data_IF_641624196091
#
_entry.id   IF_641624196091
#
_cell.length_a   1.000
_cell.length_b   1.000
_cell.length_c   1.000
_cell.angle_alpha   90.00
_cell.angle_beta   90.00
_cell.angle_gamma   90.00
#
_symmetry.space_group_name_H-M   'P 1'
#
loop_
_entity.id
_entity.type
_entity.pdbx_description
1 polymer ?
#
# COMPACT_ATOMS: atom_id res chain seq x y z
N UNK A 1 3.21 51.48 31.74
CA UNK A 1 2.46 52.61 32.62
C UNK A 1 1.62 52.22 33.15
N UNK A 2 0.94 51.57 34.66
CA UNK A 2 -0.05 52.19 34.91
C UNK A 2 -1.54 52.49 34.92
N UNK A 3 -2.38 51.93 35.42
CA UNK A 3 -2.69 52.08 36.79
C UNK A 3 -3.50 51.24 37.95
N UNK A 4 -2.59 50.68 39.03
CA UNK A 4 -3.89 50.24 40.33
C UNK A 4 -4.69 51.52 40.57
N UNK A 5 -6.00 51.57 40.78
CA UNK A 5 -6.79 51.66 42.24
C UNK A 5 -7.35 50.53 42.47
N UNK A 6 -7.35 50.30 43.95
CA UNK A 6 -8.14 49.46 44.88
C UNK A 6 -8.64 50.43 45.87
N UNK A 7 -9.67 49.82 46.91
CA UNK A 7 -10.63 50.75 47.62
C UNK A 7 -11.59 51.02 47.84
N UNK A 8 -12.85 50.14 48.21
CA UNK A 8 -13.45 50.50 49.80
C UNK A 8 -14.43 51.12 49.32
N UNK A 9 -15.97 51.09 50.05
CA UNK A 9 -16.15 51.11 51.65
C UNK A 9 -17.74 50.56 51.58
N UNK A 10 -18.39 49.31 52.03
CA UNK A 10 -18.54 49.47 53.04
C UNK A 10 -20.35 50.13 53.25
N UNK A 11 -21.12 49.71 53.71
CA UNK A 11 -22.02 49.56 54.69
C UNK A 11 -23.46 50.04 54.32
N UNK A 12 -24.84 49.99 54.38
CA UNK A 12 -25.55 49.15 55.48
C UNK A 12 -27.26 48.91 55.08
N UNK A 13 -27.90 48.83 55.94
CA UNK A 13 -29.09 48.39 56.52
C UNK A 13 -30.56 48.08 55.64
N UNK A 14 -31.49 47.28 55.86
CA UNK A 14 -32.69 48.15 55.55
C UNK A 14 -33.20 47.09 54.97
N UNK A 15 -33.85 45.60 56.33
CA UNK A 15 -34.86 45.34 56.80
C UNK A 15 -36.10 45.93 56.15
N UNK A 16 -36.86 44.65 56.09
CA UNK A 16 -38.30 44.02 56.11
C UNK A 16 -39.70 45.18 56.07
N UNK A 17 -40.11 44.72 55.10
CA UNK A 17 -41.49 44.32 55.13
C UNK A 17 -42.68 44.54 53.90
N UNK A 18 -43.61 43.70 54.11
CA UNK A 18 -44.72 43.53 53.15
C UNK A 18 -44.78 43.64 51.73
N UNK A 19 -45.54 42.78 51.05
CA UNK A 19 -46.81 42.04 51.34
C UNK A 19 -47.55 41.66 49.99
N UNK A 20 -48.06 40.41 50.01
CA UNK A 20 -49.27 40.33 49.22
C UNK A 20 -48.78 39.15 48.18
N UNK A 21 -50.10 37.81 48.73
CA UNK A 21 -50.48 37.29 47.77
C UNK A 21 -50.07 36.30 46.87
N UNK A 22 -49.74 34.79 46.94
CA UNK A 22 -50.56 33.77 46.81
C UNK A 22 -51.02 33.30 45.56
N UNK A 23 -49.75 32.21 44.95
CA UNK A 23 -50.24 31.36 44.11
C UNK A 23 -49.70 30.13 44.13
N UNK A 24 -50.61 28.83 44.23
CA UNK A 24 -50.16 27.66 44.44
C UNK A 24 -48.74 26.73 43.94
N UNK A 25 -48.35 25.97 44.96
CA UNK A 25 -47.18 25.33 44.43
C UNK A 25 -47.17 23.85 43.88
N UNK A 26 -47.80 23.33 42.58
CA UNK A 26 -47.40 22.07 42.34
C UNK A 26 -47.68 22.26 40.73
N UNK A 27 -46.79 22.45 40.24
CA UNK A 27 -46.27 22.00 38.85
C UNK A 27 -44.87 22.29 37.98
N UNK A 28 -44.00 21.97 38.76
CA UNK A 28 -42.67 22.29 37.70
C UNK A 28 -41.33 21.22 38.27
N UNK A 29 -41.93 20.33 39.18
CA UNK A 29 -40.33 19.15 39.52
C UNK A 29 -40.45 18.40 39.38
N UNK A 30 -41.66 17.59 38.28
CA UNK A 30 -41.47 16.42 37.61
C UNK A 30 -40.69 16.13 36.93
N UNK A 31 -40.67 16.80 35.45
CA UNK A 31 -39.84 17.32 34.60
C UNK A 31 -38.39 17.21 34.21
N UNK A 32 -38.12 18.27 35.33
CA UNK A 32 -36.67 18.45 35.59
C UNK A 32 -35.93 16.78 35.61
N UNK A 33 -36.25 16.21 36.87
CA UNK A 33 -35.98 14.66 37.48
C UNK A 33 -35.91 13.69 36.45
N UNK A 34 -36.56 13.94 35.76
CA UNK A 34 -36.84 12.94 34.40
C UNK A 34 -35.44 13.08 32.96
N UNK A 35 -35.62 14.72 33.05
CA UNK A 35 -34.48 14.91 32.11
C UNK A 35 -33.09 14.86 32.47
N UNK A 36 -32.74 14.99 33.72
CA UNK A 36 -31.86 14.43 34.23
C UNK A 36 -31.24 12.58 34.60
N UNK A 37 -32.43 12.21 34.74
CA UNK A 37 -32.35 10.92 34.70
C UNK A 37 -32.02 10.58 32.57
N UNK A 38 -32.69 10.90 32.01
CA UNK A 38 -32.35 10.37 30.46
C UNK A 38 -31.06 11.05 30.25
N UNK A 39 -30.25 12.05 30.42
CA UNK A 39 -28.81 12.68 29.99
C UNK A 39 -27.68 11.23 30.85
N UNK A 40 -28.28 10.87 31.99
CA UNK A 40 -27.28 10.13 32.56
C UNK A 40 -27.38 8.77 31.74
N UNK A 41 -28.43 8.26 31.74
CA UNK A 41 -28.51 7.53 30.94
C UNK A 41 -28.01 6.91 29.61
N UNK A 42 -28.44 7.74 28.63
CA UNK A 42 -28.01 8.47 27.17
C UNK A 42 -26.30 8.41 26.99
N UNK A 43 -25.52 9.13 28.48
CA UNK A 43 -24.12 8.93 28.18
C UNK A 43 -23.75 7.53 28.71
N UNK A 44 -24.33 6.92 29.69
CA UNK A 44 -23.78 5.79 30.11
C UNK A 44 -23.79 4.88 29.03
N UNK A 45 -24.97 4.60 28.09
CA UNK A 45 -25.11 3.48 26.86
C UNK A 45 -24.24 4.13 25.95
N UNK A 46 -23.72 5.29 25.56
CA UNK A 46 -22.77 5.74 24.83
C UNK A 46 -20.81 5.54 25.03
N UNK A 47 -20.48 5.45 26.74
CA UNK A 47 -19.44 4.81 26.96
C UNK A 47 -19.88 3.23 27.01
N UNK A 48 -20.52 2.84 27.18
CA UNK A 48 -20.91 1.44 26.64
C UNK A 48 -20.44 0.74 25.51
N UNK A 49 -21.75 1.42 25.03
CA UNK A 49 -21.14 1.23 23.41
C UNK A 49 -20.00 1.34 22.72
N UNK A 50 -19.06 2.36 23.30
CA UNK A 50 -17.60 2.87 23.13
C UNK A 50 -16.76 1.82 23.53
N UNK A 51 -17.08 1.03 24.76
CA UNK A 51 -16.36 0.45 25.28
C UNK A 51 -16.33 -1.64 24.50
N UNK A 52 -17.75 -1.49 24.43
CA UNK A 52 -18.23 -2.56 23.45
C UNK A 52 -17.60 -3.13 21.63
N UNK A 53 -17.54 -1.77 21.38
CA UNK A 53 -16.71 -1.38 19.78
C UNK A 53 -15.05 -1.75 19.82
N UNK A 54 -14.30 -1.45 21.02
CA UNK A 54 -13.07 -1.72 21.64
C UNK A 54 -12.82 -3.21 21.43
N UNK A 55 -13.80 -3.89 22.44
CA UNK A 55 -13.53 -5.52 22.69
C UNK A 55 -13.87 -6.07 21.74
N UNK A 56 -14.95 -5.97 20.37
CA UNK A 56 -15.44 -6.29 19.56
C UNK A 56 -14.90 -6.63 18.29
N UNK A 57 -13.88 -6.17 18.09
CA UNK A 57 -13.17 -6.68 16.69
C UNK A 57 -12.50 -7.95 16.91
N UNK A 58 -13.35 -8.86 16.21
CA UNK A 58 -12.77 -10.37 16.18
C UNK A 58 -11.28 -10.54 15.26
N UNK A 59 -9.92 -10.54 16.13
CA UNK A 59 -9.08 -10.84 15.15
C UNK A 59 -8.73 -11.70 14.10
N UNK A 60 -9.21 -10.99 13.05
CA UNK A 60 -9.66 -11.11 11.90
C UNK A 60 -10.21 -10.66 10.60
N UNK A 61 -10.83 -9.35 11.09
CA UNK A 61 -11.76 -8.74 10.17
C UNK A 61 -10.58 -7.04 10.16
N UNK A 62 -9.09 -7.36 9.24
CA UNK A 62 -8.44 -6.77 9.01
C UNK A 62 -7.02 -6.94 9.00
N UNK A 63 -6.42 -8.19 8.51
CA UNK A 63 -6.16 -8.95 7.95
C UNK A 63 -6.08 -9.19 6.10
N UNK A 64 -5.98 -7.76 5.90
CA UNK A 64 -5.33 -7.49 4.53
C UNK A 64 -3.96 -9.02 4.39
N UNK A 65 -4.60 -9.51 3.56
CA UNK A 65 -3.92 -11.00 3.06
C UNK A 65 -2.45 -9.80 2.95
N UNK A 66 -1.37 -10.97 3.21
CA UNK A 66 0.42 -10.26 3.05
C UNK A 66 0.46 -10.13 1.72
N UNK A 67 0.13 -8.42 1.24
CA UNK A 67 0.07 -8.04 0.00
C UNK A 67 1.46 -8.80 -1.30
N UNK A 68 0.22 -9.41 -2.21
CA UNK A 68 1.14 -10.37 -2.75
C UNK A 68 2.22 -10.40 -2.80
N UNK A 69 3.63 -10.55 -2.06
CA UNK A 69 4.76 -9.89 -2.10
C UNK A 69 5.21 -10.30 -3.48
N UNK A 70 4.80 -11.05 -4.67
CA UNK A 70 5.41 -11.81 -5.87
C UNK A 70 5.12 -10.79 -6.76
N UNK A 71 4.16 -9.70 -6.95
CA UNK A 71 4.50 -8.67 -7.59
C UNK A 71 4.78 -7.38 -7.40
N UNK A 72 5.53 -7.11 -6.08
CA UNK A 72 6.80 -6.50 -5.10
C UNK A 72 8.12 -7.13 -6.28
N UNK A 73 8.05 -8.08 -5.74
CA UNK A 73 9.38 -8.82 -6.64
C UNK A 73 9.55 -8.28 -8.02
N UNK A 74 8.79 -8.92 -8.81
CA UNK A 74 8.94 -8.55 -10.54
C UNK A 74 9.12 -7.46 -10.46
N UNK A 75 8.37 -6.31 -10.16
CA UNK A 75 8.22 -5.01 -10.37
C UNK A 75 9.97 -4.50 -9.93
N UNK A 76 10.06 -4.97 -8.71
CA UNK A 76 11.07 -4.20 -7.85
C UNK A 76 12.94 -5.17 -9.17
N UNK A 77 12.52 -6.24 -9.23
CA UNK A 77 13.78 -6.48 -9.91
C UNK A 77 13.55 -5.28 -11.73
N UNK A 78 12.46 -5.65 -12.28
CA UNK A 78 12.67 -4.90 -13.78
C UNK A 78 13.09 -3.30 -13.11
N UNK A 79 12.56 -2.88 -12.61
CA UNK A 79 13.06 -2.05 -12.09
C UNK A 79 14.24 -1.62 -11.56
N UNK A 80 15.42 -2.57 -11.19
CA UNK A 80 16.35 -2.76 -11.10
C UNK A 80 17.58 -2.66 -12.12
N UNK A 81 17.02 -3.92 -13.05
CA UNK A 81 17.34 -4.15 -14.57
C UNK A 81 17.19 -2.60 -15.19
N UNK A 82 16.13 -1.95 -15.27
CA UNK A 82 16.21 -0.76 -16.17
C UNK A 82 17.01 0.45 -15.32
N UNK A 83 17.09 0.51 -13.95
CA UNK A 83 18.74 1.43 -13.81
C UNK A 83 20.08 0.90 -14.05
N UNK A 84 20.25 0.27 -14.44
CA UNK A 84 21.43 -0.71 -15.22
C UNK A 84 21.57 -1.39 -14.67
N UNK A 85 21.31 -2.18 -13.34
CA UNK A 85 21.93 -3.45 -12.73
C UNK A 85 21.62 -4.28 -13.42
N UNK A 86 22.88 -5.22 -13.57
CA UNK A 86 22.87 -6.47 -14.00
C UNK A 86 22.52 -7.34 -13.06
N UNK A 87 22.30 -8.85 -14.16
CA UNK A 87 21.66 -10.00 -13.14
C UNK A 87 22.42 -10.15 -11.92
N UNK A 88 23.65 -10.42 -11.64
CA UNK A 88 24.20 -10.81 -10.70
C UNK A 88 23.97 -9.83 -9.59
N UNK A 89 24.33 -8.48 -9.63
CA UNK A 89 24.04 -7.40 -8.58
C UNK A 89 22.32 -7.34 -8.29
N UNK A 90 21.35 -7.98 -8.61
CA UNK A 90 19.94 -7.67 -8.76
C UNK A 90 20.10 -8.84 -7.35
N UNK A 91 20.63 -10.14 -8.35
CA UNK A 91 20.26 -11.14 -7.40
C UNK A 91 21.06 -11.09 -5.86
N UNK A 92 22.02 -10.19 -5.59
CA UNK A 92 23.19 -10.10 -4.66
C UNK A 92 21.85 -8.83 -3.71
N UNK A 93 21.40 -7.72 -4.12
CA UNK A 93 20.39 -6.66 -3.51
C UNK A 93 19.18 -7.20 -3.13
N UNK A 94 18.61 -8.44 -4.07
CA UNK A 94 18.12 -9.59 -3.14
C UNK A 94 17.74 -11.09 -2.60
N UNK A 95 18.76 -10.88 -2.23
CA UNK A 95 20.15 -12.11 -1.67
C UNK A 95 18.50 -12.71 -0.20
N UNK A 96 17.78 -12.09 0.14
CA UNK A 96 16.80 -12.44 1.41
C UNK A 96 15.33 -13.23 0.86
N UNK A 97 15.56 -13.39 -0.83
CA UNK A 97 14.72 -13.93 -1.51
C UNK A 97 15.00 -15.49 -1.29
N UNK A 98 13.75 -16.29 -1.45
CA UNK A 98 14.14 -18.28 -1.59
C UNK A 98 14.15 -18.25 -2.87
N UNK A 99 15.32 -19.77 -2.84
CA UNK A 99 15.74 -19.96 -4.38
C UNK A 99 14.65 -20.55 -4.99
N UNK A 100 13.28 -20.65 -4.75
CA UNK A 100 11.74 -21.06 -5.17
C UNK A 100 11.24 -19.68 -5.75
N UNK A 101 11.66 -18.67 -4.93
CA UNK A 101 10.96 -17.83 -5.34
C UNK A 101 11.30 -17.10 -6.47
N UNK A 102 13.24 -17.05 -6.61
CA UNK A 102 13.98 -16.65 -7.51
C UNK A 102 13.64 -17.43 -8.94
N UNK A 103 13.53 -18.66 -8.38
CA UNK A 103 13.22 -19.56 -9.72
C UNK A 103 12.13 -19.12 -9.88
N UNK A 104 10.44 -18.82 -9.63
CA UNK A 104 9.40 -18.62 -9.90
C UNK A 104 9.41 -17.02 -10.35
N UNK A 105 10.39 -16.27 -10.45
CA UNK A 105 10.39 -14.79 -11.08
C UNK A 105 11.09 -14.82 -12.45
N UNK A 106 12.29 -15.73 -12.03
CA UNK A 106 13.06 -16.20 -13.35
C UNK A 106 12.18 -16.76 -14.20
N UNK A 107 11.24 -17.99 -13.92
CA UNK A 107 10.55 -18.58 -14.90
C UNK A 107 9.35 -17.48 -15.30
N UNK A 108 8.83 -16.10 -15.00
CA UNK A 108 8.01 -15.49 -15.47
C UNK A 108 8.86 -14.62 -16.32
N UNK A 109 9.70 -13.86 -15.70
CA UNK A 109 10.94 -12.93 -16.95
C UNK A 109 11.08 -13.69 -18.38
N UNK A 110 11.57 -14.84 -18.26
CA UNK A 110 11.98 -15.94 -19.48
C UNK A 110 10.78 -15.89 -20.36
N UNK A 111 8.92 -16.13 -19.53
CA UNK A 111 8.14 -15.97 -20.37
C UNK A 111 7.83 -14.93 -21.27
N UNK A 112 8.15 -13.59 -20.66
CA UNK A 112 7.98 -12.25 -20.98
C UNK A 112 8.92 -12.09 -21.86
N UNK A 113 9.92 -12.41 -21.90
CA UNK A 113 10.95 -12.20 -23.26
C UNK A 113 10.82 -12.61 -23.95
N UNK A 114 10.39 -14.00 -24.09
CA UNK A 114 10.10 -14.56 -25.18
C UNK A 114 8.27 -14.14 -25.79
N UNK A 115 7.69 -13.44 -25.10
CA UNK A 115 6.70 -12.86 -25.58
C UNK A 115 6.80 -11.92 -26.12
N UNK A 116 7.48 -11.12 -25.24
CA UNK A 116 8.39 -9.56 -26.39
C UNK A 116 8.87 -10.06 -27.27
N UNK A 117 9.89 -11.13 -27.92
CA UNK A 117 10.67 -11.21 -29.01
C UNK A 117 9.05 -11.72 -30.10
N UNK A 118 8.33 -12.70 -29.60
CA UNK A 118 7.09 -12.68 -30.65
C UNK A 118 6.47 -11.78 -31.03
N UNK A 119 6.10 -10.64 -30.13
CA UNK A 119 5.60 -9.56 -30.66
C UNK A 119 5.91 -8.74 -31.42
N UNK A 120 7.27 -8.57 -31.28
CA UNK A 120 8.60 -7.69 -31.99
C UNK A 120 8.98 -8.66 -33.51
N UNK A 121 8.03 -10.11 -33.96
CA UNK A 121 8.10 -10.50 -34.86
C UNK A 121 9.54 -11.01 -35.50
N UNK A 122 10.09 -11.41 -34.43
CA UNK A 122 11.39 -12.12 -34.34
C UNK A 122 11.27 -13.19 -35.65
N UNK A 123 10.23 -14.15 -35.13
CA UNK A 123 10.25 -15.16 -36.56
C UNK A 123 10.46 -14.69 -38.09
N UNK A 124 9.53 -13.69 -38.38
CA UNK A 124 9.52 -13.08 -39.67
C UNK A 124 10.76 -12.35 -39.96
N UNK A 125 11.49 -11.43 -39.01
CA UNK A 125 13.09 -10.88 -39.02
C UNK A 125 13.32 -12.32 -39.53
N UNK A 126 13.75 -13.04 -39.10
CA UNK A 126 14.18 -14.69 -38.71
C UNK A 126 14.31 -15.40 -40.51
N UNK A 127 13.33 -15.20 -40.60
CA UNK A 127 12.71 -15.54 -42.30
C UNK A 127 12.96 -14.60 -43.34
N UNK A 128 12.88 -13.48 -43.38
CA UNK A 128 13.68 -12.58 -44.33
C UNK A 128 14.54 -12.47 -43.71
N UNK A 129 15.92 -12.35 -43.52
CA UNK A 129 16.86 -12.47 -43.07
C UNK A 129 17.79 -13.21 -43.96
N UNK A 130 18.51 -12.57 -44.98
CA UNK A 130 19.46 -12.87 -45.95
C UNK A 130 21.40 -13.16 -46.26
N UNK A 131 21.51 -12.19 -44.86
CA UNK A 131 22.72 -11.85 -44.74
C UNK A 131 23.18 -12.10 -43.44
N UNK A 132 24.53 -12.63 -43.25
CA UNK A 132 25.19 -12.67 -41.87
C UNK A 132 24.42 -11.67 -40.70
N UNK A 133 25.03 -10.31 -41.24
CA UNK A 133 24.66 -8.88 -40.86
C UNK A 133 23.17 -8.89 -40.41
N UNK A 134 22.16 -9.33 -40.74
CA UNK A 134 20.88 -9.11 -40.35
C UNK A 134 21.03 -10.17 -39.12
N UNK A 135 21.58 -11.12 -39.33
CA UNK A 135 21.52 -12.48 -37.96
C UNK A 135 22.25 -12.09 -37.09
N UNK A 136 23.46 -11.28 -36.83
CA UNK A 136 24.11 -10.32 -35.91
C UNK A 136 22.87 -9.25 -35.27
N UNK A 137 22.55 -8.41 -36.30
CA UNK A 137 21.61 -7.59 -35.74
C UNK A 137 20.01 -8.31 -34.77
N UNK A 138 19.59 -9.39 -35.33
CA UNK A 138 18.27 -10.19 -34.78
C UNK A 138 19.38 -10.81 -33.22
N UNK A 139 20.86 -11.01 -33.47
CA UNK A 139 21.25 -11.42 -31.90
C UNK A 139 21.38 -10.59 -31.36
N UNK A 140 21.93 -9.56 -31.12
CA UNK A 140 22.31 -7.87 -30.75
C UNK A 140 20.65 -7.32 -30.19
N UNK A 141 19.70 -7.71 -30.71
CA UNK A 141 18.35 -7.35 -30.55
C UNK A 141 17.73 -7.97 -29.14
N UNK A 142 18.30 -9.25 -29.80
CA UNK A 142 17.73 -10.58 -28.28
C UNK A 142 18.80 -10.23 -27.23
N UNK A 143 19.70 -10.33 -27.16
CA UNK A 143 20.72 -9.67 -25.94
C UNK A 143 20.37 -8.58 -25.39
N UNK A 144 19.85 -7.17 -26.12
CA UNK A 144 18.97 -6.40 -25.10
C UNK A 144 18.02 -6.96 -24.68
N UNK A 145 16.83 -7.53 -25.42
CA UNK A 145 16.09 -7.79 -24.42
C UNK A 145 16.48 -8.57 -23.75
N UNK A 146 17.13 -9.31 -23.25
CA UNK A 146 17.51 -10.55 -22.15
C UNK A 146 18.10 -9.31 -21.06
N UNK A 147 18.77 -8.57 -21.23
CA UNK A 147 19.50 -7.27 -20.52
C UNK A 147 18.69 -6.25 -19.95
N UNK A 148 17.56 -6.02 -20.87
CA UNK A 148 16.20 -5.26 -20.18
C UNK A 148 15.19 -6.29 -19.18
N UNK A 149 15.49 -7.47 -19.07
CA UNK A 149 14.83 -8.04 -18.38
C UNK A 149 15.82 -8.42 -17.23
N UNK A 150 17.32 -8.46 -17.36
CA UNK A 150 18.10 -8.21 -16.16
C UNK A 150 17.96 -9.82 -16.11
N UNK A 151 18.45 -10.79 -16.98
CA UNK A 151 18.50 -12.32 -17.47
C UNK A 151 19.71 -12.90 -18.16
N UNK A 152 20.84 -11.78 -18.02
CA UNK A 152 21.70 -12.19 -18.64
C UNK A 152 23.02 -13.01 -18.46
N UNK A 153 22.94 -13.65 -16.86
CA UNK A 153 23.43 -15.17 -17.02
C UNK A 153 22.38 -16.07 -16.81
N UNK A 154 21.42 -16.11 -17.59
CA UNK A 154 20.68 -17.24 -17.80
C UNK A 154 20.52 -18.14 -18.81
N UNK A 155 21.05 -19.42 -17.98
CA UNK A 155 21.23 -20.77 -18.98
C UNK A 155 20.11 -21.08 -19.69
N UNK A 156 19.25 -21.17 -19.02
CA UNK A 156 17.73 -21.69 -19.73
C UNK A 156 17.43 -20.69 -21.17
N UNK A 157 17.43 -19.52 -21.13
CA UNK A 157 16.04 -18.60 -21.65
C UNK A 157 17.14 -19.01 -22.88
N UNK A 158 18.42 -18.65 -23.19
CA UNK A 158 19.08 -19.07 -24.58
C UNK A 158 18.61 -20.42 -25.37
N UNK A 159 18.69 -21.21 -24.96
CA UNK A 159 18.12 -22.76 -25.17
C UNK A 159 16.43 -22.13 -25.68
N UNK A 160 15.59 -21.80 -24.50
CA UNK A 160 14.17 -21.74 -24.98
C UNK A 160 14.29 -20.78 -26.14
N UNK A 161 14.64 -19.84 -26.24
CA UNK A 161 15.23 -19.15 -27.60
C UNK A 161 15.15 -20.16 -28.79
N UNK A 162 16.46 -20.66 -28.64
CA UNK A 162 16.98 -21.20 -29.82
C UNK A 162 15.70 -22.40 -30.46
N UNK A 163 15.01 -23.14 -29.45
CA UNK A 163 14.16 -23.88 -29.83
C UNK A 163 12.82 -23.51 -30.17
N UNK A 164 12.76 -21.84 -29.50
CA UNK A 164 11.28 -21.01 -30.23
C UNK A 164 11.70 -20.51 -31.59
N UNK A 165 12.84 -20.29 -31.71
CA UNK A 165 12.90 -19.02 -33.31
C UNK A 165 14.05 -19.71 -34.06
N UNK A 166 14.42 -20.72 -33.71
CA UNK A 166 15.76 -21.93 -34.30
C UNK A 166 16.98 -20.84 -34.22
N UNK A 167 16.94 -20.02 -33.69
CA UNK A 167 18.39 -18.87 -34.08
C UNK A 167 19.52 -19.10 -32.43
N UNK A 168 20.60 -19.13 -32.60
CA UNK A 168 21.53 -19.66 -31.59
C UNK A 168 22.48 -18.19 -31.49
N UNK A 169 22.56 -17.89 -30.14
CA UNK A 169 22.60 -16.74 -29.00
C UNK A 169 24.27 -16.37 -28.91
N UNK A 170 24.69 -17.97 -29.32
CA UNK A 170 26.40 -18.15 -29.16
C UNK A 170 27.01 -17.52 -30.30
N UNK A 171 27.90 -17.13 -29.96
CA UNK A 171 28.76 -16.51 -30.77
C UNK A 171 29.43 -17.89 -31.80
N UNK A 172 29.65 -17.62 -33.07
CA UNK A 172 29.93 -18.48 -33.87
C UNK A 172 31.72 -17.88 -34.25
#
# INVERSE_FOLDING_TARGET
MASFVQLTDLRLVGSILGGGLRSNPKSVNHNQHERVKMAFKTKVVLVVLLVALMIGVPPGLGQQPPADNRDNLYSVWLKLSMMGHNQSEIERILAGITEQQLLRLKNRLRRDVLATLQHLNLSSEIELSRTEQDFVMIRDKIRSEIRFAGLENDRLLPRMIRHKFGISLRKI
#
